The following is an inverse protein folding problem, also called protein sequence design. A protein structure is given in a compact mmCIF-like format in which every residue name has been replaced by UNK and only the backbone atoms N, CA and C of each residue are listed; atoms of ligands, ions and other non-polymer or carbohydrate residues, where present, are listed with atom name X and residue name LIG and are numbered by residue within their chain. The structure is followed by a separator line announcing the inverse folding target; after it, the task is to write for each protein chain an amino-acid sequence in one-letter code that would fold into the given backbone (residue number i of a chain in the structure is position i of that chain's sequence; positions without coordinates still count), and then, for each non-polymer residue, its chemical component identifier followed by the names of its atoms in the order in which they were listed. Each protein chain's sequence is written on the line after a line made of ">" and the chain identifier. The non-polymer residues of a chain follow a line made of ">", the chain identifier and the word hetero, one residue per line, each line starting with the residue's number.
data_IF_564713342093
#
_entry.id   IF_564713342093
#
_cell.length_a   1.000
_cell.length_b   1.000
_cell.length_c   1.000
_cell.angle_alpha   90.00
_cell.angle_beta   90.00
_cell.angle_gamma   90.00
#
_symmetry.space_group_name_H-M   'P 1'
#
loop_
_entity.id
_entity.type
_entity.pdbx_description
1 polymer ?
#
# COMPACT_ATOMS: atom_id res chain seq x y z
N UNK A 1 17.01 27.25 4.64
CA UNK A 1 16.81 27.35 3.27
C UNK A 1 16.55 25.73 2.76
N UNK A 2 15.65 25.86 2.54
CA UNK A 2 14.97 24.43 2.15
C UNK A 2 15.84 24.02 0.97
N UNK A 3 16.67 22.65 0.90
CA UNK A 3 16.50 22.07 -0.36
C UNK A 3 15.34 21.23 -1.01
N UNK A 4 14.82 21.99 -2.17
CA UNK A 4 13.56 22.10 -2.85
C UNK A 4 13.75 20.20 -3.43
N UNK A 5 13.28 19.30 -2.89
CA UNK A 5 13.16 18.03 -3.46
C UNK A 5 13.08 18.09 -5.10
N UNK A 6 14.80 17.57 -5.49
CA UNK A 6 14.05 17.35 -7.08
C UNK A 6 13.26 16.38 -6.95
N UNK A 7 11.89 16.46 -7.74
CA UNK A 7 11.14 15.78 -8.33
C UNK A 7 11.83 15.32 -9.94
N UNK A 8 12.08 14.49 -10.32
CA UNK A 8 12.56 13.71 -11.00
C UNK A 8 11.31 14.12 -12.09
N UNK A 9 11.22 14.63 -13.05
CA UNK A 9 10.06 15.38 -14.21
C UNK A 9 10.29 13.82 -14.66
N UNK A 10 8.98 12.99 -15.41
CA UNK A 10 9.45 11.92 -16.06
C UNK A 10 8.90 12.38 -17.20
N UNK A 11 8.76 12.64 -18.55
CA UNK A 11 8.15 13.24 -19.71
C UNK A 11 6.72 12.55 -19.87
N UNK A 12 6.86 11.24 -19.49
CA UNK A 12 5.41 10.37 -19.60
C UNK A 12 5.05 9.68 -18.04
N UNK A 13 4.26 10.23 -17.29
CA UNK A 13 4.14 9.82 -15.65
C UNK A 13 3.54 8.77 -15.61
N UNK A 14 3.35 7.77 -16.97
CA UNK A 14 2.14 6.42 -17.39
C UNK A 14 2.98 5.33 -17.56
N UNK A 15 2.81 4.54 -16.73
CA UNK A 15 3.19 2.82 -17.84
C UNK A 15 1.46 2.45 -18.20
N UNK A 16 1.79 1.59 -19.39
CA UNK A 16 0.49 1.17 -19.81
C UNK A 16 0.42 -0.47 -19.24
N UNK A 17 -0.72 -0.75 -18.45
CA UNK A 17 -0.91 -2.48 -18.44
C UNK A 17 -1.23 -3.42 -19.87
N UNK A 18 -0.84 -4.40 -19.64
CA UNK A 18 -1.42 -5.76 -20.57
C UNK A 18 -2.72 -5.02 -20.66
N UNK A 19 -3.42 -4.64 -20.09
CA UNK A 19 -5.33 -4.40 -20.63
C UNK A 19 -5.57 -2.89 -20.58
N UNK A 20 -4.42 -2.05 -21.02
CA UNK A 20 -4.55 -0.80 -21.30
C UNK A 20 -5.26 0.13 -20.30
N UNK A 21 -4.90 -0.77 -19.00
CA UNK A 21 -5.01 0.45 -18.14
C UNK A 21 -3.44 1.50 -18.17
N UNK A 22 -4.01 3.11 -17.90
CA UNK A 22 -2.70 3.46 -17.59
C UNK A 22 -2.35 3.89 -16.23
N UNK A 23 -1.05 2.91 -15.69
CA UNK A 23 -0.66 3.63 -14.23
C UNK A 23 0.00 4.81 -13.88
N UNK A 24 -0.22 5.85 -13.19
CA UNK A 24 0.31 7.11 -12.90
C UNK A 24 1.33 6.48 -11.67
N UNK A 25 2.81 7.33 -11.89
CA UNK A 25 4.33 6.94 -11.20
C UNK A 25 4.73 8.20 -11.07
N UNK A 26 5.35 8.48 -9.47
CA UNK A 26 6.32 9.58 -9.58
C UNK A 26 7.87 9.13 -8.85
N UNK A 27 8.83 9.64 -9.40
CA UNK A 27 10.08 9.77 -9.29
C UNK A 27 10.18 10.40 -8.26
N UNK A 28 11.00 10.31 -7.35
CA UNK A 28 12.27 11.03 -6.44
C UNK A 28 13.59 10.64 -5.85
N UNK A 29 13.87 11.97 -6.02
CA UNK A 29 15.87 10.96 -5.50
C UNK A 29 16.31 11.44 -6.84
N UNK A 30 17.98 10.86 -6.75
CA UNK A 30 18.74 10.42 -7.28
C UNK A 30 18.88 9.08 -8.04
N UNK A 31 18.60 8.90 -9.51
CA UNK A 31 18.57 7.65 -10.48
C UNK A 31 19.24 6.45 -10.05
N UNK A 32 20.66 6.80 -9.71
CA UNK A 32 21.46 5.94 -8.93
C UNK A 32 21.39 5.29 -7.43
N UNK A 33 20.58 6.00 -6.96
CA UNK A 33 19.91 5.42 -5.39
C UNK A 33 19.16 4.12 -4.80
N UNK A 34 19.63 3.69 -4.44
CA UNK A 34 18.97 2.41 -4.14
C UNK A 34 17.37 2.70 -3.93
N UNK A 35 16.34 2.27 -4.69
CA UNK A 35 14.64 2.46 -4.31
C UNK A 35 14.03 1.39 -3.95
N UNK A 36 13.37 2.43 -3.17
CA UNK A 36 12.08 2.05 -2.15
C UNK A 36 10.69 2.48 -3.38
N UNK A 37 10.38 1.41 -3.26
CA UNK A 37 8.36 1.89 -3.70
C UNK A 37 7.48 1.64 -3.07
N UNK A 38 6.57 3.04 -2.79
CA UNK A 38 5.87 2.77 -2.00
C UNK A 38 3.86 2.30 -2.49
N UNK A 39 2.98 1.55 -1.70
CA UNK A 39 2.23 1.25 -2.29
C UNK A 39 1.09 1.46 -1.51
N UNK A 40 -0.23 2.42 -1.99
CA UNK A 40 -1.11 3.04 -1.61
C UNK A 40 -2.18 2.39 -0.94
N UNK A 41 -2.70 2.52 0.55
CA UNK A 41 -3.96 1.51 0.53
C UNK A 41 -5.28 1.65 -0.12
N UNK A 42 -6.36 0.85 -0.58
CA UNK A 42 -7.62 1.12 -0.98
C UNK A 42 -8.22 2.22 -0.82
N UNK A 43 -8.65 3.14 -2.19
CA UNK A 43 -9.15 4.95 -1.28
C UNK A 43 -8.12 5.80 -1.24
N UNK A 44 -6.65 5.59 -1.11
CA UNK A 44 -5.46 6.56 -1.00
C UNK A 44 -5.03 6.62 -2.76
N UNK A 45 -4.00 7.46 -3.07
CA UNK A 45 -3.23 7.59 -3.94
C UNK A 45 -2.06 8.32 -3.75
N UNK A 46 -1.13 8.79 -4.48
CA UNK A 46 0.81 8.85 -4.03
C UNK A 46 0.64 10.17 -2.96
N UNK A 47 -0.22 10.62 -2.91
CA UNK A 47 0.00 12.05 -2.23
C UNK A 47 -0.19 11.73 -0.39
N UNK A 48 -0.75 10.46 0.03
CA UNK A 48 -0.62 9.72 1.34
C UNK A 48 0.83 9.80 1.47
N UNK A 49 1.55 9.95 0.93
CA UNK A 49 2.88 9.28 1.18
C UNK A 49 3.88 10.58 1.19
N UNK A 50 3.16 11.95 1.06
CA UNK A 50 3.91 12.84 1.17
C UNK A 50 4.95 13.09 2.34
N UNK A 51 4.48 13.00 3.38
CA UNK A 51 5.58 12.63 4.33
C UNK A 51 6.94 11.55 4.67
N UNK A 52 6.30 10.03 4.13
CA UNK A 52 7.54 9.48 4.05
C UNK A 52 8.55 9.18 2.80
N UNK A 53 7.77 10.10 1.97
CA UNK A 53 8.79 10.27 0.59
C UNK A 53 9.86 11.17 1.07
N UNK A 54 9.87 12.09 1.68
CA UNK A 54 10.85 13.29 2.60
C UNK A 54 11.55 12.57 3.56
N UNK A 55 11.15 11.46 4.01
CA UNK A 55 12.16 11.53 5.30
C UNK A 55 12.86 10.03 4.46
N UNK A 56 12.19 8.86 3.24
CA UNK A 56 13.28 7.78 2.93
C UNK A 56 14.00 8.53 2.21
N UNK A 57 14.00 10.36 1.43
CA UNK A 57 14.92 10.67 0.64
C UNK A 57 15.89 11.32 1.86
N UNK A 58 15.80 11.49 2.76
CA UNK A 58 16.76 12.12 4.03
C UNK A 58 17.49 11.29 4.35
N UNK A 59 16.91 9.48 4.28
CA UNK A 59 18.01 8.39 4.77
C UNK A 59 18.79 8.59 3.13
N UNK A 60 18.70 8.93 2.23
CA UNK A 60 19.69 8.80 1.16
C UNK A 60 19.04 7.59 -0.52
N UNK A 61 17.71 7.18 -0.08
CA UNK A 61 17.17 6.04 -0.87
C UNK A 61 16.37 7.02 -2.13
N UNK A 62 16.12 6.21 -3.39
CA UNK A 62 15.51 6.96 -4.02
C UNK A 62 13.79 6.29 -4.11
N UNK A 63 13.39 7.17 -4.47
CA UNK A 63 11.62 7.16 -3.89
C UNK A 63 10.66 6.71 -4.94
N UNK A 64 10.09 5.47 -5.35
CA UNK A 64 9.00 5.46 -6.73
C UNK A 64 7.32 5.59 -5.48
N UNK A 65 6.77 6.44 -6.39
CA UNK A 65 5.03 6.17 -6.03
C UNK A 65 4.46 5.93 -6.92
N UNK A 66 2.85 4.75 -6.77
CA UNK A 66 2.72 4.65 -7.80
C UNK A 66 1.16 4.77 -7.62
N UNK A 67 -0.23 4.94 -8.64
CA UNK A 67 -1.44 4.90 -8.20
C UNK A 67 -2.28 3.57 -8.67
N UNK A 68 -2.49 2.86 -7.69
CA UNK A 68 -3.44 1.64 -8.47
C UNK A 68 -4.24 1.75 -9.39
N UNK A 69 -4.58 1.33 -9.95
CA UNK A 69 -5.48 1.41 -11.48
C UNK A 69 -6.95 1.73 -11.08
N UNK A 70 -7.70 2.51 -11.30
CA UNK A 70 -9.10 3.45 -10.57
C UNK A 70 -9.03 3.88 -9.56
N UNK A 71 -7.96 4.48 -9.28
CA UNK A 71 -7.09 5.27 -7.98
C UNK A 71 -6.82 6.61 -8.60
N UNK A 72 -7.12 8.29 -8.59
CA UNK A 72 -7.00 9.46 -9.04
C UNK A 72 -6.76 9.41 -10.28
N UNK A 73 -5.69 9.43 -10.30
CA UNK A 73 -4.94 9.41 -12.05
C UNK A 73 -4.74 8.37 -12.81
N UNK A 74 -4.13 7.15 -12.28
CA UNK A 74 -4.70 5.52 -13.13
C UNK A 74 -5.83 5.34 -13.34
N UNK A 75 -5.87 5.12 -14.69
CA UNK A 75 -7.29 4.27 -15.10
C UNK A 75 -7.91 3.03 -15.23
N UNK A 76 -8.98 2.73 -15.40
CA UNK A 76 -9.55 1.26 -15.49
C UNK A 76 -8.65 0.67 -17.17
N UNK A 77 -8.42 -0.55 -17.23
CA UNK A 77 -8.61 -0.88 -19.21
C UNK A 77 -9.86 -1.41 -19.21
N UNK A 78 -9.44 -2.11 -20.18
CA UNK A 78 -10.26 -3.27 -20.43
C UNK A 78 -10.93 -4.35 -19.66
N UNK A 79 -9.90 -5.05 -18.49
CA UNK A 79 -10.31 -5.57 -17.41
C UNK A 79 -11.09 -4.83 -16.39
N UNK A 80 -12.42 -4.48 -16.28
CA UNK A 80 -13.18 -4.29 -15.05
C UNK A 80 -13.09 -4.89 -13.70
N UNK A 81 -12.99 -5.83 -13.55
CA UNK A 81 -13.03 -7.15 -12.63
C UNK A 81 -11.46 -7.45 -12.68
N UNK A 82 -10.17 -6.43 -12.16
CA UNK A 82 -9.30 -6.54 -11.91
C UNK A 82 -8.85 -7.65 -10.28
N UNK A 83 -7.90 -8.20 -10.62
CA UNK A 83 -7.09 -9.45 -9.19
C UNK A 83 -5.81 -9.00 -8.86
N UNK A 84 -5.83 -9.47 -7.71
CA UNK A 84 -4.42 -9.52 -6.42
C UNK A 84 -2.89 -9.36 -7.83
N UNK A 85 -3.31 -10.76 -8.70
CA UNK A 85 -2.43 -10.97 -9.48
C UNK A 85 -2.18 -9.65 -11.25
N UNK A 86 -3.33 -8.96 -11.24
CA UNK A 86 -3.33 -7.73 -11.93
C UNK A 86 -2.39 -6.84 -11.79
N UNK A 87 -3.11 -6.31 -10.22
CA UNK A 87 -2.10 -5.35 -9.51
C UNK A 87 -0.76 -5.40 -9.26
N UNK A 88 -0.11 -6.70 -8.92
CA UNK A 88 1.35 -7.25 -9.09
C UNK A 88 1.82 -7.36 -10.51
N UNK A 89 0.91 -7.27 -11.72
CA UNK A 89 1.72 -7.61 -12.95
C UNK A 89 1.69 -5.89 -13.02
N UNK A 90 1.00 -5.09 -12.67
CA UNK A 90 1.43 -3.48 -12.65
C UNK A 90 2.49 -3.09 -12.04
N UNK A 91 2.89 -3.64 -10.80
CA UNK A 91 3.93 -3.28 -10.42
C UNK A 91 5.20 -3.81 -11.17
N UNK A 92 4.97 -5.02 -11.69
CA UNK A 92 5.95 -5.57 -12.00
C UNK A 92 6.60 -4.42 -13.59
N UNK A 93 5.26 -4.08 -14.45
CA UNK A 93 5.71 -3.63 -15.33
C UNK A 93 6.23 -1.98 -15.00
N UNK A 94 6.05 -1.58 -14.35
CA UNK A 94 6.62 -0.25 -13.71
C UNK A 94 8.50 -0.70 -13.04
N UNK A 95 8.43 -1.72 -12.32
CA UNK A 95 10.04 -2.00 -12.32
C UNK A 95 11.15 -1.88 -13.47
N UNK A 96 10.33 -3.32 -14.71
CA UNK A 96 10.70 -3.08 -15.87
C UNK A 96 10.88 -1.68 -16.84
N UNK A 97 9.85 -1.26 -16.85
CA UNK A 97 10.32 0.47 -17.33
C UNK A 97 11.15 1.43 -16.67
N UNK A 98 10.92 0.96 -15.29
CA UNK A 98 12.27 1.80 -14.39
C UNK A 98 13.59 0.90 -14.31
N UNK A 99 13.60 -0.19 -14.87
CA UNK A 99 15.22 -0.71 -15.40
C UNK A 99 15.69 -1.04 -13.59
N UNK A 100 14.75 -1.03 -12.76
CA UNK A 100 15.20 -1.91 -11.16
C UNK A 100 15.45 -3.32 -11.17
N UNK A 101 16.25 -3.29 -10.58
CA UNK A 101 16.70 -4.90 -10.65
C UNK A 101 16.35 -5.62 -9.08
N UNK A 102 16.79 -4.95 -8.12
CA UNK A 102 16.50 -4.41 -6.77
C UNK A 102 16.11 -3.19 -6.22
N UNK A 103 14.64 -3.78 -5.38
CA UNK A 103 14.02 -2.33 -4.73
C UNK A 103 13.68 -3.16 -3.10
N UNK A 104 13.12 -2.08 -2.91
CA UNK A 104 12.21 -2.38 -1.37
C UNK A 104 11.15 -1.97 -1.71
N UNK A 105 9.36 -2.78 -1.09
CA UNK A 105 8.65 -2.51 -1.14
C UNK A 105 8.19 -1.67 -0.05
N UNK A 106 7.30 -0.60 0.36
CA UNK A 106 6.40 -0.31 1.28
C UNK A 106 4.95 -0.18 1.29
N UNK A 107 4.38 -1.37 1.77
CA UNK A 107 3.25 -1.52 1.32
C UNK A 107 2.27 -0.93 2.93
N UNK A 108 0.87 -0.72 2.02
CA UNK A 108 0.04 -0.01 3.72
C UNK A 108 -1.31 -0.78 2.70
N UNK A 109 -1.81 -1.51 3.56
CA UNK A 109 -3.19 -2.35 3.60
C UNK A 109 -2.80 -3.32 2.57
N UNK A 110 -3.68 -3.33 1.26
CA UNK A 110 -3.84 -3.89 0.00
C UNK A 110 -2.67 -3.62 -0.32
N UNK A 111 -1.77 -2.18 -0.06
CA UNK A 111 -0.13 -2.44 -1.04
C UNK A 111 0.38 -3.72 -0.35
N UNK A 112 0.69 -4.20 0.90
CA UNK A 112 1.10 -4.63 1.46
C UNK A 112 1.17 -6.17 1.21
N UNK A 113 -0.10 -6.22 0.78
CA UNK A 113 -0.88 -7.67 -0.06
C UNK A 113 -0.30 -8.15 -1.38
N UNK A 114 -0.48 -6.60 -2.13
CA UNK A 114 0.35 -6.60 -3.69
C UNK A 114 1.86 -6.95 -3.19
N UNK A 115 2.06 -6.56 -2.29
CA UNK A 115 4.15 -6.93 -1.98
C UNK A 115 4.18 -8.07 -2.08
N UNK A 116 3.29 -8.70 -1.62
CA UNK A 116 3.41 -10.37 -1.17
C UNK A 116 3.43 -10.88 -2.39
N UNK A 117 2.01 -10.98 -3.31
CA UNK A 117 1.96 -11.43 -4.62
C UNK A 117 3.26 -11.02 -5.23
N UNK A 118 3.82 -10.27 -5.39
CA UNK A 118 4.49 -9.66 -6.19
C UNK A 118 5.79 -10.57 -5.90
N UNK A 119 6.04 -10.39 -4.51
CA UNK A 119 7.65 -11.51 -3.93
C UNK A 119 7.18 -12.32 -4.19
N UNK A 120 6.23 -13.58 -4.37
CA UNK A 120 6.06 -14.74 -4.63
C UNK A 120 6.18 -15.49 -6.18
N UNK A 121 5.66 -14.27 -7.01
CA UNK A 121 5.87 -14.09 -8.31
C UNK A 121 7.49 -14.07 -9.09
N UNK A 122 7.85 -12.78 -8.14
CA UNK A 122 9.48 -12.28 -8.54
C UNK A 122 10.54 -11.71 -7.51
N UNK A 123 10.48 -13.06 -6.57
CA UNK A 123 11.33 -13.12 -5.66
C UNK A 123 13.02 -12.46 -5.99
N UNK A 124 13.35 -12.52 -7.00
CA UNK A 124 15.17 -11.90 -7.37
C UNK A 124 14.88 -10.39 -7.68
N UNK A 125 13.49 -9.88 -7.02
CA UNK A 125 13.68 -8.59 -7.78
C UNK A 125 13.74 -7.59 -6.40
N UNK A 126 13.36 -8.22 -5.34
CA UNK A 126 12.99 -7.76 -3.80
C UNK A 126 13.93 -7.84 -2.75
N UNK A 127 14.72 -7.47 -2.37
CA UNK A 127 15.27 -7.64 -0.96
C UNK A 127 14.56 -7.45 0.40
N UNK A 128 13.51 -6.42 0.41
CA UNK A 128 12.59 -6.13 1.90
C UNK A 128 11.58 -6.04 1.27
N UNK A 129 10.08 -6.50 2.20
CA UNK A 129 8.83 -5.57 2.18
C UNK A 129 9.23 -5.48 3.87
N UNK A 130 8.24 -4.17 3.43
CA UNK A 130 7.90 -3.41 4.45
C UNK A 130 6.03 -3.12 4.62
N UNK A 131 5.35 -3.98 5.67
CA UNK A 131 3.93 -3.78 5.68
C UNK A 131 3.81 -2.97 6.75
N UNK A 132 2.93 -2.15 6.34
CA UNK A 132 2.15 -1.34 7.41
C UNK A 132 0.88 -1.22 7.46
N UNK A 133 0.15 -1.63 8.49
CA UNK A 133 -1.12 -2.06 8.79
C UNK A 133 -1.78 -3.45 7.12
N UNK A 134 -1.00 -4.44 7.18
CA UNK A 134 -1.06 -5.34 6.19
C UNK A 134 -1.53 -6.29 6.71
N UNK A 135 -0.88 -7.56 5.76
CA UNK A 135 -0.77 -8.82 6.03
C UNK A 135 -0.91 -9.34 4.76
N UNK A 136 -0.11 -10.66 4.62
CA UNK A 136 0.05 -11.86 3.31
C UNK A 136 -1.15 -12.34 3.15
N UNK A 137 -2.13 -12.44 4.54
CA UNK A 137 -3.00 -13.30 4.52
C UNK A 137 -4.53 -12.73 4.05
N UNK A 138 -5.61 -13.20 3.12
CA UNK A 138 -6.84 -12.99 2.99
C UNK A 138 -7.55 -12.07 4.93
N UNK A 139 -8.12 -11.48 4.47
CA UNK A 139 -9.18 -10.99 5.21
C UNK A 139 -10.29 -11.52 5.69
N UNK A 140 -10.65 -12.11 6.88
CA UNK A 140 -11.49 -13.01 7.42
C UNK A 140 -12.64 -12.82 6.74
N UNK A 141 -13.46 -14.16 6.86
CA UNK A 141 -14.85 -13.75 6.43
C UNK A 141 -16.60 -12.71 6.98
N UNK A 142 -15.87 -12.70 8.31
CA UNK A 142 -16.63 -11.71 9.19
C UNK A 142 -16.85 -10.48 8.45
N UNK A 143 -15.52 -9.96 7.80
CA UNK A 143 -15.82 -8.34 7.50
C UNK A 143 -16.18 -8.64 6.15
N UNK A 144 -16.63 -9.69 5.60
CA UNK A 144 -17.58 -9.48 3.95
C UNK A 144 -18.76 -8.81 3.90
N UNK A 145 -19.58 -8.95 4.77
CA UNK A 145 -21.04 -8.04 5.28
C UNK A 145 -20.47 -6.61 5.12
N UNK A 146 -19.37 -5.97 5.59
CA UNK A 146 -19.24 -4.29 5.41
C UNK A 146 -18.93 -3.92 3.95
N UNK A 147 -17.74 -4.77 3.65
CA UNK A 147 -17.45 -5.05 2.35
C UNK A 147 -18.30 -5.12 0.98
N UNK A 148 -19.29 -5.40 0.82
CA UNK A 148 -20.50 -5.80 0.58
C UNK A 148 -21.48 -4.61 0.81
N UNK A 149 -21.47 -3.97 1.70
CA UNK A 149 -22.24 -3.06 1.94
C UNK A 149 -21.70 -1.75 1.51
N UNK A 150 -20.10 -1.55 1.54
CA UNK A 150 -19.07 -0.27 1.28
C UNK A 150 -19.20 -0.19 -0.32
N UNK A 151 -19.54 -1.64 -1.25
CA UNK A 151 -19.50 -1.74 -2.45
C UNK A 151 -20.79 -1.08 -2.98
N UNK A 152 -22.03 -1.81 -2.15
CA UNK A 152 -23.04 -1.70 -3.04
C UNK A 152 -23.34 0.33 -2.56
N UNK A 153 -23.10 0.97 -1.59
CA UNK A 153 -23.02 2.11 -1.28
C UNK A 153 -21.91 3.00 -2.59
N UNK A 154 -20.78 2.55 -2.68
CA UNK A 154 -20.27 3.26 -3.46
C UNK A 154 -20.86 3.28 -5.11
N UNK A 155 -21.35 2.15 -5.31
CA UNK A 155 -22.23 2.12 -6.58
C UNK A 155 -23.44 2.63 -7.19
N UNK A 156 -23.83 2.55 -5.92
CA UNK A 156 -25.39 3.30 -5.66
C UNK A 156 -25.43 4.96 -5.32
N UNK A 157 -24.57 5.27 -4.98
CA UNK A 157 -24.35 6.64 -4.55
C UNK A 157 -22.97 7.09 -4.44
N UNK A 158 -22.18 6.97 -4.92
CA UNK A 158 -20.64 7.15 -5.05
C UNK A 158 -19.70 7.18 -4.51
N UNK A 159 -18.90 7.76 -4.07
CA UNK A 159 -17.49 7.73 -3.31
C UNK A 159 -17.91 8.78 -2.09
N UNK A 160 -18.60 9.96 -2.73
CA UNK A 160 -18.78 10.98 -1.63
C UNK A 160 -19.48 10.38 -0.36
N UNK A 161 -20.67 9.82 -1.29
CA UNK A 161 -21.55 9.06 0.13
C UNK A 161 -20.98 7.99 1.09
N UNK A 162 -20.29 7.08 -0.16
CA UNK A 162 -19.17 6.13 1.09
C UNK A 162 -18.69 6.87 1.73
N UNK A 163 -17.60 7.52 2.03
CA UNK A 163 -16.67 8.85 2.33
C UNK A 163 -17.90 9.02 4.39
N UNK A 164 -18.73 9.85 3.28
CA UNK A 164 -19.50 9.46 4.66
C UNK A 164 -20.30 8.67 5.92
N UNK A 165 -20.63 7.53 4.94
CA UNK A 165 -21.32 6.55 5.58
C UNK A 165 -19.91 6.04 6.07
N UNK A 166 -18.40 5.84 5.53
CA UNK A 166 -17.79 5.55 6.36
C UNK A 166 -17.29 6.06 8.02
N UNK A 167 -17.24 7.79 7.80
CA UNK A 167 -17.53 8.38 8.87
C UNK A 167 -18.25 8.14 10.18
N UNK A 168 -19.70 7.71 9.80
CA UNK A 168 -20.76 7.32 10.55
C UNK A 168 -20.51 5.81 11.16
N UNK A 169 -19.89 5.16 10.51
CA UNK A 169 -20.10 3.69 10.82
C UNK A 169 -18.46 3.05 10.40
N UNK A 170 -17.69 3.43 10.32
CA UNK A 170 -16.27 2.74 10.25
C UNK A 170 -15.71 3.13 11.92
N UNK A 171 -15.73 2.23 13.17
CA UNK A 171 -15.16 2.22 14.25
C UNK A 171 -13.83 1.97 14.14
N UNK A 172 -13.14 1.73 12.90
CA UNK A 172 -11.73 1.43 12.51
C UNK A 172 -10.45 1.90 12.15
N UNK A 173 -11.63 3.81 12.07
CA UNK A 173 -10.70 5.19 11.93
C UNK A 173 -11.03 5.96 12.50
N UNK A 174 -11.23 5.70 14.26
CA UNK A 174 -11.88 6.78 15.17
C UNK A 174 -10.91 8.30 15.34
N UNK A 175 -9.39 7.75 14.84
CA UNK A 175 -8.31 8.92 15.33
C UNK A 175 -8.35 9.46 14.05
N UNK A 176 -8.38 8.85 13.15
CA UNK A 176 -8.38 9.83 11.60
C UNK A 176 -10.03 10.77 11.33
N UNK A 177 -11.33 10.20 12.34
CA UNK A 177 -12.61 11.15 12.26
C UNK A 177 -12.59 11.79 13.03
N UNK A 178 -11.65 11.97 14.55
CA UNK A 178 -11.52 12.47 15.18
C UNK A 178 -11.20 14.03 15.02
N UNK A 179 -10.41 14.40 13.88
CA UNK A 179 -9.74 15.28 13.69
C UNK A 179 -10.47 15.93 12.18
N UNK A 180 -11.02 17.41 12.10
CA UNK A 180 -12.25 17.69 10.63
C UNK A 180 -10.82 17.97 9.70
N UNK A 181 -9.59 18.66 10.23
CA UNK A 181 -8.69 19.08 8.96
C UNK A 181 -8.20 17.81 8.27
N UNK A 182 -7.93 16.61 9.22
CA UNK A 182 -7.82 14.81 8.57
C UNK A 182 -8.67 14.05 7.95
N UNK A 183 -9.76 14.62 8.50
CA UNK A 183 -11.12 14.35 7.83
C UNK A 183 -11.37 14.61 6.55
N UNK A 184 -10.93 16.32 6.39
CA UNK A 184 -11.49 16.20 5.11
C UNK A 184 -10.26 16.23 4.14
N UNK A 185 -8.94 15.57 4.68
CA UNK A 185 -7.44 15.40 3.68
C UNK A 185 -8.12 14.21 3.00
N UNK A 186 -8.76 13.21 4.22
CA UNK A 186 -9.28 11.39 3.57
C UNK A 186 -10.51 12.01 2.53
N UNK A 187 -10.82 12.77 3.10
CA UNK A 187 -12.19 12.74 1.81
C UNK A 187 -11.82 13.06 0.55
N UNK A 188 -11.13 14.02 0.56
CA UNK A 188 -10.68 14.51 -0.61
C UNK A 188 -9.73 13.51 -1.50
N UNK A 189 -9.01 13.01 -0.98
CA UNK A 189 -7.99 11.82 -1.02
C UNK A 189 -9.14 10.42 -1.73
N UNK A 190 -9.57 10.08 -1.01
CA UNK A 190 -10.57 8.99 -0.74
C UNK A 190 -12.11 9.05 -2.33
N UNK A 191 -12.40 10.43 -2.23
CA UNK A 191 -12.95 10.75 -3.25
C UNK A 191 -12.59 10.95 -4.77
N UNK A 192 -11.24 10.87 -5.27
CA UNK A 192 -10.56 10.73 -6.17
C UNK A 192 -10.46 9.49 -6.79
N UNK A 193 -10.52 8.43 -5.89
CA UNK A 193 -10.62 7.22 -6.42
C UNK A 193 -12.39 6.44 -7.31
N UNK A 194 -12.05 6.10 -8.45
CA UNK A 194 -13.58 5.69 -9.33
C UNK A 194 -14.25 5.03 -8.73
N UNK A 195 -15.52 4.86 -8.87
CA UNK A 195 -16.48 3.65 -8.04
C UNK A 195 -15.80 2.09 -8.78
N UNK A 196 -15.36 2.05 -9.87
CA UNK A 196 -15.44 0.72 -10.72
C UNK A 196 -13.77 0.43 -9.86
N UNK A 197 -12.85 1.30 -9.91
CA UNK A 197 -11.67 1.19 -9.17
C UNK A 197 -11.67 0.59 -7.95
N UNK A 198 -12.14 1.62 -6.78
CA UNK A 198 -12.54 1.01 -5.43
C UNK A 198 -13.18 -0.32 -5.61
N UNK A 199 -14.52 -0.59 -6.32
CA UNK A 199 -15.09 -1.43 -5.95
C UNK A 199 -14.36 -3.02 -6.42
N UNK A 200 -13.59 -2.97 -7.93
CA UNK A 200 -12.50 -4.01 -8.42
C UNK A 200 -11.19 -4.35 -7.27
N UNK A 201 -10.91 -3.34 -7.07
CA UNK A 201 -10.06 -3.26 -5.34
C UNK A 201 -10.23 -4.38 -4.34
N UNK A 202 -11.41 -3.65 -3.94
CA UNK A 202 -11.98 -4.17 -2.78
C UNK A 202 -12.36 -5.94 -2.83
N UNK A 203 -12.79 -6.10 -4.41
CA UNK A 203 -13.14 -7.72 -4.27
C UNK A 203 -11.70 -8.35 -4.94
N UNK A 204 -10.67 -7.62 -5.19
CA UNK A 204 -9.31 -8.21 -5.71
C UNK A 204 -8.96 -8.83 -3.91
N UNK A 205 -8.95 -7.66 -2.95
CA UNK A 205 -8.25 -7.85 -1.73
C UNK A 205 -8.89 -9.36 -1.30
N UNK A 206 -10.23 -9.34 -1.33
CA UNK A 206 -11.33 -10.76 -0.51
C UNK A 206 -11.52 -11.91 -1.58
N UNK A 207 -10.50 -11.64 -2.37
CA UNK A 207 -10.05 -13.03 -3.31
C UNK A 207 -8.84 -13.33 -3.46
N UNK A 208 -8.14 -13.09 -2.87
CA UNK A 208 -6.63 -13.17 -2.49
C UNK A 208 -6.71 -14.43 -2.03
N UNK A 209 -5.75 -15.38 -2.90
CA UNK A 209 -5.35 -16.91 -2.59
C UNK A 209 -5.22 -17.30 -1.13
N UNK A 210 -6.11 -18.47 -0.65
CA UNK A 210 -6.01 -19.23 0.56
C UNK A 210 -5.28 -20.61 0.10
N UNK A 211 -4.95 -21.39 1.54
CA UNK A 211 -4.45 -22.15 1.56
C UNK A 211 -3.86 -22.49 0.88
N UNK A 212 -3.60 -23.67 -0.27
CA UNK A 212 -2.75 -24.46 -1.42
C UNK A 212 -1.62 -22.92 -2.05
N UNK A 213 -2.34 -21.57 -2.12
CA UNK A 213 -1.64 -20.89 -2.99
C UNK A 213 -1.14 -19.61 -1.36
N UNK A 214 -1.26 -20.05 -0.41
CA UNK A 214 -0.58 -18.99 0.70
C UNK A 214 0.34 -18.63 0.54
N UNK A 215 0.35 -17.17 0.62
CA UNK A 215 1.17 -16.54 -0.03
C UNK A 215 2.29 -16.49 1.13
N UNK A 216 1.65 -16.21 2.69
CA UNK A 216 2.78 -16.57 4.26
C UNK A 216 3.82 -17.57 3.59
N UNK A 217 3.08 -18.77 3.54
CA UNK A 217 4.03 -19.71 2.85
C UNK A 217 5.35 -19.58 2.54
N UNK A 218 4.90 -18.96 1.34
CA UNK A 218 6.24 -18.81 0.33
C UNK A 218 6.94 -17.68 0.49
N UNK A 219 6.44 -16.25 1.54
CA UNK A 219 7.54 -15.82 2.70
C UNK A 219 8.28 -16.09 3.21
N UNK A 220 8.04 -17.26 3.92
CA UNK A 220 8.71 -17.53 4.78
C UNK A 220 9.94 -18.42 4.27
N UNK A 221 9.95 -18.92 3.51
CA UNK A 221 11.22 -19.68 2.74
C UNK A 221 11.92 -18.76 2.27
N UNK A 222 11.66 -17.26 1.91
CA UNK A 222 12.31 -16.34 0.56
C UNK A 222 13.88 -15.82 1.89
N UNK A 223 14.85 -15.13 0.65
CA UNK A 223 15.87 -14.57 1.69
C UNK A 223 15.36 -12.74 1.89
N UNK A 224 13.99 -13.15 1.04
CA UNK A 224 13.58 -11.26 1.28
C UNK A 224 13.33 -11.28 2.81
N UNK A 225 13.99 -9.54 3.63
CA UNK A 225 13.73 -9.48 4.52
C UNK A 225 11.90 -8.54 5.03
N UNK A 226 11.69 -9.26 6.10
CA UNK A 226 10.06 -8.94 6.34
C UNK A 226 10.01 -8.30 7.66
N UNK A 227 9.60 -7.24 7.35
CA UNK A 227 9.06 -6.25 8.53
C UNK A 227 7.64 -5.57 8.49
N UNK A 228 7.26 -5.34 9.35
CA UNK A 228 5.75 -5.09 10.09
C UNK A 228 5.75 -4.09 10.83
N UNK A 229 4.87 -2.94 10.44
CA UNK A 229 4.71 -1.58 11.27
C UNK A 229 3.12 -2.08 11.55
N UNK A 230 2.36 -1.89 12.54
CA UNK A 230 0.90 -2.22 12.93
C UNK A 230 0.20 -1.48 13.64
N UNK A 231 -0.85 -0.82 13.81
CA UNK A 231 -1.06 -0.11 15.01
C UNK A 231 -2.07 -0.89 15.81
N UNK A 232 -1.68 -0.81 17.50
CA UNK A 232 -2.74 -1.46 18.34
C UNK A 232 -4.50 -1.28 18.45
N UNK A 233 -4.80 -0.16 17.89
CA UNK A 233 -6.10 -0.02 17.35
C UNK A 233 -6.73 -0.47 16.05
N UNK A 234 -5.47 -1.13 15.15
CA UNK A 234 -6.25 -1.66 13.92
C UNK A 234 -6.65 -2.86 13.88
N UNK A 235 -8.56 -2.70 14.38
CA UNK A 235 -8.97 -3.99 14.40
C UNK A 235 -8.90 -5.04 13.21
N UNK A 236 -8.52 -4.77 11.61
CA UNK A 236 -8.69 -5.35 10.65
C UNK A 236 -7.24 -6.28 10.38
N UNK A 237 -6.26 -5.45 11.09
CA UNK A 237 -4.78 -5.96 10.55
C UNK A 237 -3.80 -6.30 11.76
N UNK A 238 -4.29 -5.75 12.69
CA UNK A 238 -3.39 -6.37 14.13
C UNK A 238 -3.19 -7.71 14.40
N UNK A 239 -4.57 -8.62 14.49
CA UNK A 239 -4.33 -9.92 14.53
C UNK A 239 -3.99 -10.43 13.20
N UNK A 240 -4.23 -10.74 12.12
CA UNK A 240 -3.56 -11.21 11.15
C UNK A 240 -2.06 -10.76 10.84
N UNK A 241 -1.32 -9.87 11.46
CA UNK A 241 0.03 -9.43 11.03
C UNK A 241 0.94 -10.33 12.46
N UNK A 242 0.26 -10.03 13.61
CA UNK A 242 0.52 -11.29 14.62
C UNK A 242 0.57 -12.81 14.43
N UNK A 243 -0.75 -13.01 13.41
CA UNK A 243 -0.66 -14.32 13.31
C UNK A 243 0.01 -14.90 12.49
N UNK A 244 0.24 -13.56 11.06
CA UNK A 244 1.76 -13.64 10.06
C UNK A 244 2.97 -14.01 10.50
N UNK A 245 3.50 -13.42 11.93
CA UNK A 245 4.40 -13.37 12.25
C UNK A 245 4.96 -15.02 13.33
N UNK A 246 3.62 -15.42 13.99
CA UNK A 246 4.10 -16.84 13.86
C UNK A 246 4.13 -17.68 13.16
N UNK A 247 3.53 -17.75 11.97
CA UNK A 247 3.73 -18.26 10.76
C UNK A 247 5.28 -18.01 9.95
N UNK A 248 5.80 -16.68 10.49
CA UNK A 248 7.17 -16.35 9.71
C UNK A 248 8.08 -15.71 10.75
N UNK A 249 8.89 -16.81 11.48
CA UNK A 249 9.64 -16.19 12.61
C UNK A 249 10.36 -15.10 12.36
N UNK A 250 11.04 -14.63 11.31
CA UNK A 250 12.28 -13.97 11.22
C UNK A 250 11.05 -12.18 10.77
N UNK A 251 10.23 -12.67 10.32
CA UNK A 251 9.71 -11.03 10.66
C UNK A 251 9.09 -10.41 12.03
N UNK A 252 10.13 -9.15 11.88
CA UNK A 252 9.79 -8.48 12.70
C UNK A 252 8.72 -7.32 12.65
N UNK A 253 8.22 -7.34 13.61
CA UNK A 253 7.31 -6.50 13.85
C UNK A 253 6.98 -5.58 14.87
N UNK A 254 7.11 -4.65 14.78
CA UNK A 254 6.15 -2.69 15.28
C UNK A 254 5.15 -2.58 16.03
N UNK A 255 4.65 -2.70 16.97
CA UNK A 255 3.20 -2.04 17.32
C UNK A 255 3.15 -0.81 18.00
N UNK A 256 2.49 0.04 16.58
CA UNK A 256 2.20 1.67 17.36
C UNK A 256 0.93 2.21 18.22
N UNK A 257 0.96 2.53 19.25
CA UNK A 257 -0.22 3.20 19.89
C UNK A 257 -0.66 3.96 19.21
N UNK A 258 -1.66 4.12 19.82
CA UNK A 258 -2.23 5.99 19.72
C UNK A 258 -2.77 5.79 18.12
N UNK A 259 -2.74 5.34 17.32
CA UNK A 259 -3.17 5.42 16.12
C UNK A 259 -3.92 4.05 15.54
N UNK A 260 -4.94 3.92 14.61
CA UNK A 260 -5.26 3.10 14.23
C UNK A 260 -5.22 2.51 12.60
N UNK A 261 -6.26 2.47 11.36
CA UNK A 261 -6.21 1.99 10.23
C UNK A 261 -5.31 3.00 8.99
N UNK A 262 -5.14 4.47 9.34
CA UNK A 262 -4.78 5.35 8.99
C UNK A 262 -3.40 5.87 9.17
N UNK A 263 -2.72 5.25 10.26
CA UNK A 263 -1.25 5.49 10.82
C UNK A 263 -0.37 6.56 10.52
N UNK A 264 0.02 6.22 8.80
CA UNK A 264 0.64 7.16 8.21
C UNK A 264 0.31 8.56 7.81
N UNK A 265 -0.52 8.35 8.23
CA UNK A 265 -1.84 10.21 8.11
C UNK A 265 -1.40 10.92 9.80
N UNK A 266 -1.81 9.66 10.69
CA UNK A 266 -2.60 10.01 12.21
C UNK A 266 -1.22 10.33 12.62
N UNK A 267 0.01 10.03 12.47
CA UNK A 267 1.38 9.34 13.29
C UNK A 267 2.63 9.23 12.63
N UNK A 268 2.79 10.02 11.46
CA UNK A 268 3.74 9.73 10.36
C UNK A 268 5.29 9.92 11.37
N UNK A 269 5.61 10.50 12.56
CA UNK A 269 6.60 10.39 13.54
C UNK A 269 6.98 9.65 13.89
N UNK A 270 5.78 9.00 14.34
CA UNK A 270 6.39 7.11 14.92
C UNK A 270 6.59 5.84 13.75
N UNK A 271 5.33 6.08 12.72
CA UNK A 271 5.97 5.53 11.15
C UNK A 271 7.25 5.36 11.32
N UNK A 272 7.91 6.58 10.82
CA UNK A 272 9.66 7.10 10.47
C UNK A 272 10.47 6.80 11.43
N UNK A 273 9.56 7.14 12.84
CA UNK A 273 10.81 6.20 13.85
C UNK A 273 11.02 4.91 13.48
N UNK A 274 9.59 3.58 12.92
CA UNK A 274 10.02 2.90 13.27
C UNK A 274 10.34 2.32 11.79
N UNK A 275 9.88 3.28 10.63
CA UNK A 275 10.82 2.88 9.26
C UNK A 275 12.38 3.22 9.52
N UNK A 276 13.05 3.67 10.62
CA UNK A 276 14.39 4.08 10.58
C UNK A 276 14.90 2.90 10.75
N UNK A 277 14.35 1.98 11.71
CA UNK A 277 15.43 0.56 12.46
C UNK A 277 15.12 -0.12 11.14
N UNK A 278 14.51 -0.20 10.43
CA UNK A 278 14.32 -1.25 9.15
C UNK A 278 14.95 -1.08 7.66
N UNK A 279 15.18 0.52 7.73
CA UNK A 279 15.58 1.07 6.69
C UNK A 279 17.20 1.15 6.92
N UNK A 280 18.16 1.25 7.66
CA UNK A 280 19.09 1.12 7.98
C UNK A 280 19.16 -0.69 8.31
N UNK A 281 18.55 -1.25 8.30
CA UNK A 281 19.04 -2.76 8.14
C UNK A 281 18.84 -3.03 6.47
N UNK A 282 18.28 -2.35 5.82
CA UNK A 282 18.70 -2.77 4.36
C UNK A 282 19.72 -2.26 3.91
N UNK A 283 20.05 -0.79 4.42
CA UNK A 283 21.48 0.20 4.29
C UNK A 283 22.99 -0.91 4.12
N UNK A 284 22.80 -2.14 4.85
CA UNK A 284 24.00 -2.49 5.20
C UNK A 284 24.05 -4.12 3.97
N UNK A 285 22.27 -4.31 3.68
CA UNK A 285 22.17 -5.24 2.46
C UNK A 285 22.38 -4.65 1.17
N UNK A 286 22.94 -3.41 0.69
CA UNK A 286 23.02 -3.01 -0.49
C UNK A 286 24.51 -2.31 -0.41
#
# INVERSE_FOLDING_TARGET
>A
MGKKNTKIIVNMPYIESKDASKIYYETFGDGKSYPIILIHPIGGNTDIWEHEIQFVLKKGFRVIVYELRGHNRSTIGKKRDFTMHDLSDDLHILIDELKIKKCTLIGHSIGGAIASIYAKQYPQNIDAIIFINSASKRIPDKDLEKHHTTRRIAISKGMAALAEWNKENNKDAKTTLADQKTWNYFKEMFTKTSVGGFVAATKALYTMPDGKEDVTLALKDTRIKLFGIVAKDDRVFLKPMQDMKKDIPNLEVKVIDGCDHWMIVENPDAVDKALTEFLDTIKVLI
#
